data_IF_635172059378
#
_entry.id   IF_635172059378
#
_cell.length_a   1.000
_cell.length_b   1.000
_cell.length_c   1.000
_cell.angle_alpha   90.00
_cell.angle_beta   90.00
_cell.angle_gamma   90.00
#
_symmetry.space_group_name_H-M   'P 1'
#
loop_
_entity.id
_entity.type
_entity.pdbx_description
1 polymer ?
#
# COMPACT_ATOMS: atom_id res chain seq x y z
N UNK A 1 -2.95 9.60 18.99
CA UNK A 1 -1.89 9.93 18.75
C UNK A 1 -0.66 8.44 18.29
N UNK A 2 -1.06 8.12 17.07
CA UNK A 2 -0.58 6.70 17.03
C UNK A 2 0.29 7.12 15.27
N UNK A 3 -0.48 7.34 14.48
CA UNK A 3 -0.45 7.72 13.40
C UNK A 3 1.42 8.79 13.30
N UNK A 4 2.05 9.10 14.37
CA UNK A 4 3.26 9.75 14.34
C UNK A 4 4.62 8.91 14.71
N UNK A 5 3.97 7.67 15.30
CA UNK A 5 4.93 6.89 15.57
C UNK A 5 4.82 5.91 14.70
N UNK A 6 3.82 5.72 13.64
CA UNK A 6 4.18 4.47 12.53
C UNK A 6 4.36 5.50 11.16
N UNK A 7 4.37 6.30 11.02
CA UNK A 7 4.90 7.12 9.90
C UNK A 7 6.12 7.36 9.78
N UNK A 8 7.19 7.01 10.71
CA UNK A 8 9.03 6.37 9.97
C UNK A 8 8.41 4.83 9.46
N UNK A 9 7.79 3.67 10.13
CA UNK A 9 7.74 2.50 9.70
C UNK A 9 7.00 2.39 8.11
N UNK A 10 5.83 3.22 8.03
CA UNK A 10 5.38 3.67 6.67
C UNK A 10 6.38 3.76 5.34
N UNK A 11 7.77 5.02 5.89
CA UNK A 11 8.12 5.50 4.89
C UNK A 11 9.14 4.29 4.59
N UNK A 12 9.51 3.76 5.99
CA UNK A 12 10.79 2.23 5.63
C UNK A 12 10.06 1.51 4.73
N UNK A 13 8.90 0.86 4.60
CA UNK A 13 7.97 -0.09 4.17
C UNK A 13 7.99 0.25 2.33
N UNK A 14 7.70 1.77 2.54
CA UNK A 14 7.43 2.05 0.87
C UNK A 14 8.75 2.26 0.35
N UNK A 15 9.65 2.78 0.79
CA UNK A 15 11.39 2.84 0.64
C UNK A 15 11.50 1.53 -0.34
N UNK A 16 11.61 0.34 0.77
CA UNK A 16 11.85 -1.19 0.16
C UNK A 16 11.02 -1.26 -0.80
N UNK A 17 9.43 -1.22 -0.86
CA UNK A 17 8.35 -1.15 -1.54
C UNK A 17 8.75 -0.78 -3.06
N UNK A 18 9.16 0.35 -3.37
CA UNK A 18 9.86 0.85 -4.17
C UNK A 18 11.01 0.52 -5.07
N UNK A 19 11.62 0.07 -4.46
CA UNK A 19 12.92 -0.40 -4.95
C UNK A 19 13.07 -1.27 -5.24
N UNK A 20 12.19 -2.47 -4.57
CA UNK A 20 11.90 -4.04 -5.05
C UNK A 20 11.24 -3.66 -6.67
N UNK A 21 9.96 -2.39 -6.42
CA UNK A 21 9.25 -2.50 -8.09
C UNK A 21 9.54 -1.26 -8.83
N UNK A 22 11.23 -1.10 -8.48
CA UNK A 22 11.77 -0.34 -9.47
C UNK A 22 11.16 1.12 -9.58
N UNK A 23 10.15 1.79 -8.72
CA UNK A 23 9.68 2.87 -8.33
C UNK A 23 10.65 4.19 -8.91
N UNK A 24 10.06 5.10 -9.65
CA UNK A 24 10.83 6.52 -9.25
C UNK A 24 10.05 7.28 -8.51
N UNK A 25 10.56 7.77 -7.24
CA UNK A 25 9.89 8.52 -6.22
C UNK A 25 10.57 9.97 -6.37
N UNK A 26 9.63 11.17 -6.26
CA UNK A 26 10.05 12.22 -6.11
C UNK A 26 10.23 12.14 -4.23
N UNK A 27 11.24 11.77 -3.61
CA UNK A 27 11.17 12.15 -2.27
C UNK A 27 11.36 13.54 -1.58
N UNK A 28 11.43 13.98 -1.80
CA UNK A 28 11.83 15.57 -1.31
C UNK A 28 10.22 16.17 -1.32
N UNK A 29 9.16 15.64 -2.62
CA UNK A 29 7.56 16.10 -2.28
C UNK A 29 7.04 14.86 -1.62
N UNK A 30 7.46 14.10 -1.25
CA UNK A 30 7.14 12.88 -0.44
C UNK A 30 6.57 13.27 1.15
N UNK A 31 7.79 13.98 1.41
CA UNK A 31 8.90 14.56 2.92
C UNK A 31 7.40 15.32 3.51
N UNK A 32 6.93 16.51 2.81
CA UNK A 32 6.37 17.68 3.07
C UNK A 32 4.79 16.93 2.91
N UNK A 33 3.89 16.02 2.22
CA UNK A 33 2.95 15.43 2.46
C UNK A 33 2.62 14.70 3.87
N UNK A 34 1.51 15.46 4.25
CA UNK A 34 0.91 14.82 5.68
C UNK A 34 0.61 13.29 5.86
N UNK A 35 1.12 12.92 6.79
CA UNK A 35 0.81 10.91 6.78
C UNK A 35 -0.56 10.65 6.48
N UNK A 36 -1.39 11.25 7.00
CA UNK A 36 -2.57 10.71 6.65
C UNK A 36 -3.53 10.90 5.15
N UNK A 37 -2.60 12.32 4.75
CA UNK A 37 -2.75 12.17 2.90
C UNK A 37 -2.10 11.26 2.55
N UNK A 38 -0.63 11.05 2.76
CA UNK A 38 0.37 10.40 2.04
C UNK A 38 -0.74 8.76 2.62
N UNK A 39 -0.82 8.07 3.22
CA UNK A 39 -1.80 7.00 3.27
C UNK A 39 -2.82 6.47 2.13
N UNK A 40 -3.39 7.19 2.25
CA UNK A 40 -4.74 7.55 0.86
C UNK A 40 -4.04 7.43 -0.43
N UNK A 41 -2.94 8.66 -0.86
CA UNK A 41 -2.66 8.58 -2.12
C UNK A 41 -1.75 7.31 -2.43
N UNK A 42 -1.29 7.06 -1.13
CA UNK A 42 -0.57 5.60 -1.53
C UNK A 42 -1.11 4.28 -2.01
N UNK A 43 -2.15 4.20 -1.10
CA UNK A 43 -3.33 3.30 -1.26
C UNK A 43 -4.30 3.10 -2.55
N UNK A 44 -3.91 4.52 -3.52
CA UNK A 44 -4.38 4.59 -4.59
C UNK A 44 -3.42 4.40 -5.84
N UNK A 45 -2.14 4.93 -5.87
CA UNK A 45 -1.38 4.54 -6.61
C UNK A 45 -0.37 3.61 -6.46
N UNK A 46 -0.12 2.54 -5.93
CA UNK A 46 0.61 1.76 -5.37
C UNK A 46 -0.23 0.40 -6.46
N UNK A 47 0.75 -0.47 -7.41
CA UNK A 47 -0.07 -1.18 -7.86
C UNK A 47 -0.23 -2.41 -7.43
N UNK A 48 -1.54 -2.74 -6.29
CA UNK A 48 -1.74 -3.65 -5.64
C UNK A 48 -3.09 -3.98 -6.22
N UNK A 49 -2.91 -5.36 -6.22
CA UNK A 49 -3.92 -6.30 -6.53
C UNK A 49 -5.78 -5.76 -6.63
N UNK A 50 -6.74 -6.48 -7.00
CA UNK A 50 -8.28 -5.88 -6.61
C UNK A 50 -8.30 -6.36 -5.02
N UNK A 51 -7.80 -7.59 -4.76
CA UNK A 51 -8.57 -7.85 -3.38
C UNK A 51 -7.36 -7.01 -2.27
N UNK A 52 -6.10 -6.67 -2.22
CA UNK A 52 -5.45 -6.31 -1.65
C UNK A 52 -6.35 -4.32 -1.58
N UNK A 53 -6.42 -4.15 -2.73
CA UNK A 53 -7.09 -2.48 -2.71
C UNK A 53 -8.47 -2.67 -2.07
N UNK A 54 -9.53 -4.28 -1.84
CA UNK A 54 -10.69 -3.98 -1.59
C UNK A 54 -10.01 -4.26 -0.04
N UNK A 55 -9.24 -4.92 0.62
CA UNK A 55 -8.69 -4.91 2.29
C UNK A 55 -8.60 -3.17 2.45
N UNK A 56 -7.84 -2.41 1.78
CA UNK A 56 -7.58 -1.35 2.19
C UNK A 56 -9.05 -0.05 2.58
N UNK A 57 -9.79 -0.44 1.46
CA UNK A 57 -11.27 0.18 1.46
C UNK A 57 -12.29 -0.06 2.54
N UNK A 58 -12.04 -1.48 3.07
CA UNK A 58 -12.54 -2.18 3.90
C UNK A 58 -12.20 -1.42 5.66
N UNK A 59 -10.84 -1.45 5.51
CA UNK A 59 -10.13 -0.89 6.52
C UNK A 59 -11.06 0.47 6.98
N UNK A 60 -11.65 0.12 9.10
CA UNK A 60 -12.42 0.40 9.28
C UNK A 60 -12.25 2.56 9.92
N UNK A 61 -10.74 2.52 10.01
CA UNK A 61 -10.28 3.95 10.05
C UNK A 61 -8.79 3.92 9.56
N UNK A 62 -8.08 5.26 10.08
CA UNK A 62 -7.18 5.64 8.62
C UNK A 62 -5.85 4.96 9.70
N UNK A 63 -5.75 4.93 10.96
CA UNK A 63 -4.66 3.98 11.73
C UNK A 63 -4.73 2.12 11.32
N UNK A 64 -5.46 1.62 11.10
CA UNK A 64 -6.01 0.47 10.70
C UNK A 64 -5.83 0.06 8.64
N UNK A 65 -5.83 1.20 8.25
CA UNK A 65 -5.36 1.31 7.03
C UNK A 65 -4.44 1.49 6.62
N UNK A 66 -3.57 1.79 7.73
CA UNK A 66 -2.14 2.33 7.77
C UNK A 66 -1.17 0.95 8.27
N UNK A 67 -1.66 0.33 8.69
CA UNK A 67 -1.33 -0.87 9.22
C UNK A 67 -1.64 -2.10 7.94
N UNK A 68 -2.67 -2.02 7.77
CA UNK A 68 -2.92 -2.84 5.99
C UNK A 68 -1.75 -2.53 5.15
N UNK A 69 -1.69 -0.96 4.57
CA UNK A 69 -1.06 -0.44 3.81
C UNK A 69 0.28 -1.19 4.08
N UNK A 70 1.36 -1.05 6.06
CA UNK A 70 2.52 -1.26 5.64
C UNK A 70 2.22 -3.21 5.20
N UNK A 71 1.48 -4.00 5.90
CA UNK A 71 1.17 -5.51 5.65
C UNK A 71 1.29 -5.56 4.35
N UNK A 72 0.38 -4.87 3.25
CA UNK A 72 1.06 -4.97 1.98
C UNK A 72 2.24 -4.82 1.10
N UNK A 73 2.55 -3.64 1.29
CA UNK A 73 3.79 -3.31 1.02
C UNK A 73 4.98 -4.27 1.30
N UNK A 74 4.90 -4.78 2.60
CA UNK A 74 5.59 -5.64 3.28
C UNK A 74 5.97 -7.18 2.22
N UNK A 75 4.73 -7.15 2.21
CA UNK A 75 4.13 -8.29 1.39
C UNK A 75 4.33 -8.59 -0.27
N UNK A 76 3.85 -8.01 -0.68
CA UNK A 76 3.48 -7.58 -2.25
C UNK A 76 5.09 -7.99 -2.94
N UNK A 77 5.47 -8.97 -3.67
CA UNK A 77 6.47 -9.15 -4.07
C UNK A 77 5.75 -9.05 -6.00
N UNK A 78 6.30 -8.16 -6.54
CA UNK A 78 5.88 -8.22 -7.91
C UNK A 78 6.21 -9.53 -9.64
N UNK A 79 6.10 -10.40 -8.16
CA UNK A 79 5.93 -12.12 -8.84
C UNK A 79 4.29 -12.27 -8.61
N UNK A 80 3.74 -12.11 -7.41
CA UNK A 80 2.38 -12.52 -7.65
C UNK A 80 1.47 -11.96 -7.97
N UNK A 81 1.40 -12.08 -9.40
CA UNK A 81 0.26 -12.02 -10.45
C UNK A 81 -1.02 -13.44 -9.72
N UNK A 82 -1.59 -13.00 -8.81
CA UNK A 82 -3.02 -14.16 -8.81
C UNK A 82 -3.75 -13.99 -9.90
N UNK A 83 -3.57 -14.96 -10.70
CA UNK A 83 -4.16 -15.37 -11.88
C UNK A 83 -5.49 -15.80 -12.02
N UNK A 84 -6.27 -15.77 -10.22
CA UNK A 84 -7.51 -16.03 -10.18
C UNK A 84 -8.50 -15.48 -10.43
N UNK A 85 -8.77 -13.82 -11.17
CA UNK A 85 -10.07 -14.24 -11.90
C UNK A 85 -10.29 -14.44 -12.96
N UNK A 86 -10.52 -15.66 -13.25
CA UNK A 86 -11.16 -16.40 -14.10
C UNK A 86 -12.13 -16.89 -13.39
N UNK A 87 -13.26 -16.03 -13.34
CA UNK A 87 -14.50 -16.57 -12.92
C UNK A 87 -15.24 -17.42 -13.83
N UNK A 88 -15.10 -18.62 -13.63
CA UNK A 88 -15.31 -20.47 -14.46
C UNK A 88 -17.04 -19.93 -14.36
N UNK A 89 -17.66 -19.05 -14.99
CA UNK A 89 -19.29 -18.92 -15.56
C UNK A 89 -19.26 -20.59 -16.45
N UNK A 90 -19.00 -21.61 -16.25
CA UNK A 90 -19.64 -22.84 -17.37
C UNK A 90 -19.06 -24.19 -16.60
N UNK A 91 -19.65 -25.02 -15.30
CA UNK A 91 -20.71 -25.75 -16.15
C UNK A 91 -21.44 -25.89 -14.69
#
# INVERSE_FOLDING_TARGET
MRLSKDSELLYQNFREYSERNKLKIEWEKIEDIPANYLVNLLSMNLDFSGIEKQTLLESPDLDSRLDDLICLMGMSNPNEILTDFSPNFLN
#
